data_IF_408261676543
#
_entry.id   IF_408261676543
#
_cell.length_a   1.000
_cell.length_b   1.000
_cell.length_c   1.000
_cell.angle_alpha   90.00
_cell.angle_beta   90.00
_cell.angle_gamma   90.00
#
_symmetry.space_group_name_H-M   'P 1'
#
loop_
_entity.id
_entity.type
_entity.pdbx_description
1 polymer ?
#
# COMPACT_ATOMS: atom_id res chain seq x y z
N UNK A 1 12.95 -17.97 -7.96
CA UNK A 1 11.55 -18.70 -8.10
C UNK A 1 10.51 -19.13 -6.92
N UNK A 2 11.18 -20.03 -5.73
CA UNK A 2 10.25 -20.88 -5.14
C UNK A 2 10.19 -20.00 -4.29
N UNK A 3 11.09 -18.57 -3.64
CA UNK A 3 10.47 -17.60 -2.45
C UNK A 3 9.06 -16.94 -3.21
N UNK A 4 9.16 -16.91 -4.45
CA UNK A 4 7.75 -16.02 -5.30
C UNK A 4 6.33 -17.04 -4.78
N UNK A 5 6.51 -17.98 -5.48
CA UNK A 5 6.01 -19.55 -4.52
C UNK A 5 5.21 -19.18 -3.39
N UNK A 6 6.31 -19.47 -2.28
CA UNK A 6 5.90 -19.31 -0.63
C UNK A 6 5.23 -18.09 -0.51
N UNK A 7 5.24 -16.83 -1.05
CA UNK A 7 4.85 -15.56 -0.37
C UNK A 7 3.09 -15.60 -1.61
N UNK A 8 2.91 -16.24 -2.72
CA UNK A 8 2.00 -16.69 -3.26
C UNK A 8 1.18 -17.56 -2.43
N UNK A 9 1.57 -18.52 -2.07
CA UNK A 9 0.52 -19.82 -1.48
C UNK A 9 0.08 -18.98 -0.09
N UNK A 10 1.24 -18.25 0.76
CA UNK A 10 0.54 -17.52 1.63
C UNK A 10 -0.16 -16.80 1.92
N UNK A 11 -0.15 -15.75 0.93
CA UNK A 11 -1.17 -14.63 0.19
C UNK A 11 -2.45 -15.31 0.29
N UNK A 12 -2.55 -16.50 -0.10
CA UNK A 12 -4.00 -17.20 -1.16
C UNK A 12 -4.55 -18.02 0.60
N UNK A 13 -3.54 -18.40 1.57
CA UNK A 13 -3.97 -19.04 2.74
C UNK A 13 -4.37 -17.58 3.63
N UNK A 14 -3.83 -16.99 3.54
CA UNK A 14 -4.05 -15.81 4.31
C UNK A 14 -5.86 -14.83 3.58
N UNK A 15 -5.86 -14.70 2.50
CA UNK A 15 -7.11 -14.43 1.96
C UNK A 15 -8.08 -15.23 2.14
N UNK A 16 -7.97 -16.59 1.80
CA UNK A 16 -9.07 -17.57 2.57
C UNK A 16 -9.31 -17.53 3.65
N UNK A 17 -8.59 -17.38 4.42
CA UNK A 17 -8.81 -17.07 5.97
C UNK A 17 -9.89 -16.22 6.59
N UNK A 18 -9.30 -15.16 5.83
CA UNK A 18 -10.19 -14.16 6.05
C UNK A 18 -11.57 -14.10 5.22
N UNK A 19 -11.77 -14.59 4.58
CA UNK A 19 -13.24 -14.63 3.90
C UNK A 19 -13.69 -15.80 4.33
N UNK A 20 -13.53 -16.88 4.80
CA UNK A 20 -13.78 -17.74 6.49
C UNK A 20 -14.37 -16.88 7.24
N UNK A 21 -13.66 -16.24 7.81
CA UNK A 21 -13.63 -14.70 9.03
C UNK A 21 -14.79 -14.05 9.09
N UNK A 22 -15.45 -14.00 7.93
CA UNK A 22 -16.06 -12.90 7.63
C UNK A 22 -17.68 -13.17 7.96
N UNK A 23 -18.09 -13.18 9.02
CA UNK A 23 -19.57 -12.88 9.52
C UNK A 23 -20.61 -12.65 8.56
N UNK A 24 -21.79 -13.55 8.18
CA UNK A 24 -22.54 -12.98 7.34
C UNK A 24 -23.51 -12.15 8.26
N UNK A 25 -23.40 -10.28 7.78
CA UNK A 25 -23.90 -9.08 8.92
C UNK A 25 -22.85 -7.80 8.63
N UNK A 26 -21.40 -7.91 8.30
CA UNK A 26 -20.97 -6.81 8.33
C UNK A 26 -21.07 -6.19 6.64
N UNK A 27 -20.89 -5.14 6.39
CA UNK A 27 -20.94 -4.31 5.44
C UNK A 27 -19.51 -4.45 4.22
N UNK A 28 -19.49 -5.43 2.85
CA UNK A 28 -18.34 -5.92 2.75
C UNK A 28 -17.98 -4.76 1.98
N UNK A 29 -16.09 -5.28 2.22
CA UNK A 29 -15.10 -3.70 1.78
C UNK A 29 -15.31 -3.66 0.43
N UNK A 30 -15.02 -2.10 0.12
CA UNK A 30 -15.59 -1.99 -1.77
C UNK A 30 -14.19 -2.67 -2.66
N UNK A 31 -14.25 -3.65 -2.67
CA UNK A 31 -13.43 -4.35 -3.65
C UNK A 31 -12.73 -3.66 -4.57
N UNK A 32 -13.47 -2.70 -5.44
CA UNK A 32 -12.86 -1.56 -6.34
C UNK A 32 -11.72 -0.89 -6.09
N UNK A 33 -12.41 -0.61 -4.42
CA UNK A 33 -11.36 0.94 -4.04
C UNK A 33 -10.07 0.06 -3.56
N UNK A 34 -9.90 -1.58 -3.09
CA UNK A 34 -9.04 -2.37 -2.64
C UNK A 34 -7.88 -2.00 -3.98
N UNK A 35 -8.00 -2.94 -5.02
CA UNK A 35 -7.75 -3.22 -6.21
C UNK A 35 -7.09 -2.02 -6.76
N UNK A 36 -8.07 -0.71 -6.89
CA UNK A 36 -7.37 0.62 -6.99
C UNK A 36 -5.72 0.93 -6.09
N UNK A 37 -5.97 0.74 -5.01
CA UNK A 37 -4.96 1.00 -4.08
C UNK A 37 -4.07 0.24 -4.14
N UNK A 38 -4.68 -1.12 -4.58
CA UNK A 38 -2.84 -1.86 -4.57
C UNK A 38 -2.51 -1.73 -6.01
N UNK A 39 -3.10 -1.35 -7.32
CA UNK A 39 -2.49 -0.78 -8.40
C UNK A 39 -1.76 0.50 -8.39
N UNK A 40 -2.03 1.70 -6.94
CA UNK A 40 -1.90 3.03 -6.93
C UNK A 40 -0.15 2.21 -5.77
N UNK A 41 -0.25 1.41 -5.11
CA UNK A 41 0.79 1.01 -4.43
C UNK A 41 2.15 1.24 -5.34
N UNK A 42 2.20 0.97 -6.21
CA UNK A 42 3.95 0.88 -6.97
C UNK A 42 4.32 2.49 -7.17
N UNK A 43 3.02 3.06 -8.09
CA UNK A 43 3.76 4.44 -8.70
C UNK A 43 3.48 5.38 -6.76
N UNK A 44 3.10 4.84 -6.24
CA UNK A 44 2.90 5.88 -4.64
C UNK A 44 4.15 5.57 -3.91
N UNK A 45 4.89 4.44 -4.14
CA UNK A 45 6.26 4.13 -3.64
C UNK A 45 7.24 5.00 -4.77
N UNK A 46 7.36 4.73 -5.66
CA UNK A 46 8.08 5.46 -6.30
C UNK A 46 8.13 7.35 -6.04
N UNK A 47 6.78 7.66 -6.43
CA UNK A 47 6.57 9.16 -5.78
C UNK A 47 7.31 9.07 -4.30
N UNK A 48 6.97 8.29 -3.26
CA UNK A 48 7.22 8.42 -2.16
C UNK A 48 8.87 8.56 -1.97
N UNK A 49 9.48 7.22 -2.99
CA UNK A 49 11.11 7.92 -2.63
C UNK A 49 11.75 8.82 -3.33
N UNK A 50 11.08 9.56 -4.67
CA UNK A 50 11.50 10.88 -5.10
C UNK A 50 11.37 11.60 -4.25
N UNK A 51 9.86 12.09 -2.99
CA UNK A 51 9.53 12.90 -2.44
C UNK A 51 11.19 13.34 -1.28
N UNK A 52 10.74 11.76 -0.61
CA UNK A 52 12.12 11.46 0.34
C UNK A 52 13.62 12.16 -0.02
N UNK A 53 14.00 11.35 -1.42
CA UNK A 53 15.27 11.83 -2.05
C UNK A 53 15.96 13.17 -2.17
N UNK A 54 14.26 13.94 -2.53
CA UNK A 54 14.57 15.44 -2.58
C UNK A 54 14.19 16.37 -1.10
N UNK A 55 13.91 15.80 0.12
CA UNK A 55 13.68 16.40 1.33
C UNK A 55 15.00 15.97 1.81
N UNK A 56 15.57 14.85 1.53
CA UNK A 56 16.72 14.51 2.83
C UNK A 56 18.14 14.33 2.17
N UNK A 57 18.22 14.00 1.02
CA UNK A 57 19.18 13.75 0.22
C UNK A 57 19.34 14.86 -1.07
N UNK A 58 19.13 16.17 -1.51
CA UNK A 58 19.05 16.63 -2.77
C UNK A 58 20.24 16.68 -3.41
N UNK A 59 21.55 15.90 -2.83
CA UNK A 59 22.70 16.49 -3.23
C UNK A 59 22.91 14.04 -3.69
N UNK A 60 22.14 13.76 -3.59
CA UNK A 60 22.12 12.33 -4.54
C UNK A 60 21.08 12.24 -5.84
N UNK A 61 20.27 13.43 -5.93
CA UNK A 61 19.63 13.93 -7.01
C UNK A 61 20.26 13.71 -8.40
N UNK A 62 20.72 12.22 -8.77
CA UNK A 62 21.52 12.62 -10.20
C UNK A 62 20.72 13.40 -11.50
N UNK A 63 21.02 14.30 -11.86
CA UNK A 63 20.34 15.05 -12.77
C UNK A 63 20.67 13.72 -14.04
N UNK A 64 19.59 13.22 -14.36
CA UNK A 64 19.64 12.52 -15.87
C UNK A 64 19.76 13.51 -17.16
N UNK A 65 20.79 13.22 -17.86
CA UNK A 65 20.99 13.70 -19.54
C UNK A 65 19.98 12.81 -19.81
N UNK A 66 19.71 13.94 -20.74
CA UNK A 66 18.14 13.32 -21.12
C UNK A 66 18.79 12.53 -22.63
N UNK A 67 18.62 10.96 -22.40
CA UNK A 67 18.70 9.69 -23.19
C UNK A 67 17.22 9.40 -23.49
N UNK A 68 16.92 9.68 -24.99
CA UNK A 68 15.73 8.80 -25.60
C UNK A 68 15.10 7.56 -25.11
N UNK A 69 16.14 5.92 -25.17
CA UNK A 69 16.32 5.53 -24.46
C UNK A 69 15.86 4.98 -23.46
N UNK A 70 16.00 6.38 -22.67
CA UNK A 70 15.87 6.20 -20.51
C UNK A 70 14.25 6.28 -20.22
N UNK A 71 13.29 6.73 -21.11
CA UNK A 71 12.09 6.55 -20.54
C UNK A 71 11.36 5.39 -20.54
N UNK A 72 11.48 5.05 -22.06
CA UNK A 72 10.76 3.74 -22.07
C UNK A 72 11.17 3.04 -21.15
N UNK A 73 12.73 2.43 -20.95
CA UNK A 73 12.85 1.96 -19.61
C UNK A 73 12.55 2.05 -18.36
N UNK A 74 12.48 3.49 -17.92
CA UNK A 74 11.37 3.96 -16.93
C UNK A 74 10.18 3.35 -16.22
N UNK A 75 9.99 3.32 -18.25
CA UNK A 75 8.20 3.31 -18.48
C UNK A 75 8.36 1.54 -17.88
N UNK A 76 9.01 0.86 -18.40
CA UNK A 76 8.94 -0.59 -18.28
C UNK A 76 8.87 -1.20 -16.73
N UNK A 77 10.22 -0.38 -16.09
CA UNK A 77 10.46 -0.57 -14.55
C UNK A 77 9.63 -0.18 -13.75
N UNK A 78 8.73 0.97 -13.84
CA UNK A 78 7.69 1.22 -13.05
C UNK A 78 6.47 0.49 -13.72
N UNK A 79 5.93 -0.17 -14.59
CA UNK A 79 5.05 -1.24 -15.09
C UNK A 79 5.54 -2.68 -13.94
N UNK A 80 6.77 -2.50 -14.48
CA UNK A 80 7.13 -4.48 -13.34
C UNK A 80 6.79 -3.53 -11.90
N UNK A 81 6.94 -2.44 -11.33
CA UNK A 81 6.76 -1.74 -9.77
C UNK A 81 5.48 -1.79 -9.03
N UNK A 82 4.79 -1.54 -10.28
CA UNK A 82 2.97 -2.07 -10.29
C UNK A 82 2.38 -2.68 -10.12
N UNK A 83 2.96 -4.01 -11.43
CA UNK A 83 2.55 -5.51 -10.91
C UNK A 83 3.02 -5.95 -9.44
N UNK A 84 4.42 -6.08 -9.68
CA UNK A 84 4.73 -6.35 -7.86
C UNK A 84 3.91 -6.22 -6.80
N UNK A 85 4.20 -4.10 -6.73
CA UNK A 85 3.72 -3.72 -5.95
C UNK A 85 1.98 -4.43 -5.65
N UNK A 86 1.19 -4.15 -6.42
CA UNK A 86 0.13 -4.69 -6.28
C UNK A 86 -0.34 -6.14 -6.03
N UNK A 87 0.37 -7.15 -6.32
CA UNK A 87 0.01 -8.30 -6.13
C UNK A 87 0.59 -8.27 -4.43
N UNK A 88 1.70 -8.07 -3.90
CA UNK A 88 2.15 -7.89 -2.59
C UNK A 88 1.06 -7.15 -1.50
N UNK A 89 0.69 -6.13 -2.13
CA UNK A 89 -0.19 -4.78 -1.31
C UNK A 89 -1.75 -5.04 -1.33
N UNK A 90 -2.26 -6.09 -2.47
CA UNK A 90 -3.57 -6.09 -2.50
C UNK A 90 -4.09 -6.46 -1.26
N UNK A 91 -3.52 -7.97 -0.76
CA UNK A 91 -3.74 -8.67 0.35
C UNK A 91 -3.96 -8.12 2.06
N UNK A 92 -3.01 -7.11 1.74
CA UNK A 92 -2.51 -6.37 2.92
C UNK A 92 -3.45 -5.20 3.04
N UNK A 93 -3.90 -4.68 1.98
CA UNK A 93 -4.87 -3.47 1.75
C UNK A 93 -6.22 -3.80 2.26
N UNK A 94 -6.46 -5.21 1.83
CA UNK A 94 -7.64 -6.01 2.02
C UNK A 94 -8.34 -6.02 3.26
N UNK A 95 -7.04 -6.46 3.92
CA UNK A 95 -6.95 -6.92 5.88
C UNK A 95 -6.99 -5.85 6.10
N UNK A 96 -6.52 -4.71 6.09
CA UNK A 96 -7.02 -3.62 6.80
C UNK A 96 -7.72 -2.73 6.75
N UNK A 97 -8.43 -2.85 5.56
CA UNK A 97 -9.55 -2.30 4.93
C UNK A 97 -10.65 -3.05 5.55
N UNK A 98 -10.99 -4.19 6.03
CA UNK A 98 -11.38 -5.29 6.07
C UNK A 98 -11.81 -4.49 7.85
N UNK A 99 -10.77 -5.20 8.63
CA UNK A 99 -10.51 -4.59 9.82
C UNK A 99 -11.04 -3.16 10.05
N UNK A 100 -10.32 -2.43 9.57
CA UNK A 100 -10.98 -0.73 9.68
C UNK A 100 -12.12 -0.55 8.97
N UNK A 101 -12.65 -1.29 8.59
CA UNK A 101 -14.43 -0.65 8.27
C UNK A 101 -15.59 -1.72 8.98
N UNK A 102 -14.93 -2.56 9.50
CA UNK A 102 -15.41 -2.78 10.79
C UNK A 102 -15.56 -2.50 11.80
N UNK A 103 -13.78 -1.67 12.34
CA UNK A 103 -14.10 -0.97 13.70
C UNK A 103 -14.60 -0.12 13.25
N UNK A 104 -14.69 0.85 12.06
CA UNK A 104 -15.83 1.95 12.36
C UNK A 104 -17.05 1.85 11.90
N UNK A 105 -17.52 0.46 12.15
CA UNK A 105 -18.96 0.53 12.63
C UNK A 105 -19.46 1.11 14.34
N UNK A 106 -18.41 0.79 15.12
CA UNK A 106 -18.78 1.13 16.55
C UNK A 106 -17.94 2.30 16.69
N UNK A 107 -17.03 2.61 16.33
CA UNK A 107 -16.43 3.81 15.99
C UNK A 107 -16.15 4.92 15.51
N UNK A 108 -16.91 5.84 15.53
CA UNK A 108 -17.01 7.00 14.41
C UNK A 108 -15.73 8.20 14.60
N UNK A 109 -14.48 7.91 14.69
CA UNK A 109 -13.30 8.38 14.91
C UNK A 109 -12.31 7.57 14.02
N UNK A 110 -12.97 6.59 13.90
CA UNK A 110 -12.27 5.46 12.93
C UNK A 110 -12.69 5.80 11.54
N UNK A 111 -13.76 6.19 11.67
CA UNK A 111 -14.55 6.92 9.56
C UNK A 111 -14.28 8.04 9.69
N UNK A 112 -12.78 9.09 10.12
CA UNK A 112 -11.74 9.60 9.44
C UNK A 112 -11.20 9.45 8.72
N UNK A 113 -10.43 10.03 7.71
CA UNK A 113 -9.86 9.77 6.56
C UNK A 113 -8.75 9.93 6.99
N UNK A 114 -8.00 10.98 7.90
CA UNK A 114 -6.14 11.13 8.30
C UNK A 114 -5.90 9.72 9.57
N UNK A 115 -7.45 8.62 10.03
CA UNK A 115 -6.91 7.74 10.63
C UNK A 115 -6.65 6.79 10.09
N UNK A 116 -7.22 6.36 8.59
CA UNK A 116 -6.88 5.79 7.74
C UNK A 116 -5.45 5.58 6.91
N UNK A 117 -5.09 6.93 6.47
CA UNK A 117 -3.75 7.27 6.19
C UNK A 117 -2.87 7.08 7.35
N UNK A 118 -2.91 7.14 8.40
CA UNK A 118 -2.07 6.73 9.41
C UNK A 118 -1.81 5.63 9.99
N UNK A 119 -3.02 4.85 9.56
CA UNK A 119 -2.78 3.23 10.04
C UNK A 119 -2.04 3.14 8.37
N UNK A 120 -2.53 3.38 7.67
CA UNK A 120 -2.07 2.51 6.50
C UNK A 120 -0.50 3.08 6.55
N UNK A 121 0.50 3.87 7.03
CA UNK A 121 1.60 4.33 7.07
C UNK A 121 1.90 3.77 7.73
N UNK A 122 1.19 3.67 9.19
CA UNK A 122 2.23 2.50 10.39
C UNK A 122 2.15 1.30 9.92
N UNK A 123 0.97 0.84 9.24
CA UNK A 123 1.40 -1.16 8.64
C UNK A 123 2.28 -1.03 7.55
N UNK A 124 1.97 -0.33 6.60
CA UNK A 124 3.67 -0.22 6.01
C UNK A 124 5.03 0.25 6.74
N UNK A 125 5.06 0.89 7.38
CA UNK A 125 6.40 1.25 7.91
C UNK A 125 7.02 0.32 9.02
N UNK A 126 5.90 -0.25 9.58
CA UNK A 126 6.22 -1.15 11.00
C UNK A 126 6.78 -2.33 10.67
N UNK A 127 6.75 -3.31 9.53
CA UNK A 127 7.38 -4.29 9.24
C UNK A 127 8.84 -3.96 8.92
N UNK A 128 9.33 -2.85 7.74
CA UNK A 128 10.03 -2.51 7.49
C UNK A 128 10.88 -1.68 8.39
N UNK A 129 10.71 -1.07 9.33
CA UNK A 129 11.63 -0.82 10.64
C UNK A 129 11.96 -1.96 11.03
N UNK A 130 10.77 -3.10 11.74
CA UNK A 130 11.37 -4.32 12.20
C UNK A 130 12.64 -4.85 11.69
N UNK A 131 12.40 -4.82 10.51
CA UNK A 131 13.78 -5.32 9.43
C UNK A 131 15.17 -4.90 9.45
N UNK A 132 15.28 -3.39 10.15
CA UNK A 132 16.20 -2.85 10.23
C UNK A 132 16.58 -2.28 8.84
N UNK A 133 15.49 -1.63 8.40
CA UNK A 133 15.73 -0.70 6.88
C UNK A 133 15.84 0.52 7.79
N UNK A 134 17.35 1.09 7.96
CA UNK A 134 17.60 2.27 8.53
C UNK A 134 17.71 3.54 7.68
N UNK A 135 17.43 3.05 6.53
CA UNK A 135 17.42 4.27 5.48
C UNK A 135 15.62 4.93 5.46
N UNK A 136 16.16 6.03 6.08
CA UNK A 136 14.81 6.90 6.20
C UNK A 136 13.78 7.38 4.94
N UNK A 137 14.73 7.78 3.56
CA UNK A 137 13.75 7.99 2.73
C UNK A 137 13.22 6.90 2.48
N UNK A 138 13.45 5.30 2.24
CA UNK A 138 13.13 4.16 2.13
C UNK A 138 11.85 3.67 2.89
N UNK A 139 12.00 4.16 4.33
CA UNK A 139 10.83 4.64 5.73
C UNK A 139 10.05 4.91 5.33
N UNK A 140 10.34 6.43 4.64
CA UNK A 140 9.05 8.02 4.42
C UNK A 140 8.75 7.44 3.15
N UNK A 141 9.31 6.52 2.27
CA UNK A 141 8.24 6.06 0.82
C UNK A 141 7.14 5.00 1.28
N UNK A 142 7.52 4.01 2.23
CA UNK A 142 6.62 3.10 3.09
C UNK A 142 5.61 3.52 3.26
N UNK A 143 5.60 4.84 4.21
CA UNK A 143 4.56 5.21 4.73
C UNK A 143 4.09 6.44 3.84
N UNK A 144 4.48 6.60 2.97
CA UNK A 144 3.50 7.40 2.34
C UNK A 144 2.83 6.53 1.35
N UNK A 145 3.41 5.51 1.01
CA UNK A 145 2.49 4.31 0.05
C UNK A 145 1.62 4.05 1.12
N UNK A 146 1.80 3.69 1.97
CA UNK A 146 0.52 3.20 3.18
C UNK A 146 -0.76 4.16 3.25
N UNK A 147 -0.25 5.03 3.63
CA UNK A 147 -1.23 6.30 3.56
C UNK A 147 -2.27 6.43 2.48
N UNK A 148 -1.34 6.55 0.74
CA UNK A 148 -1.90 6.72 -0.05
C UNK A 148 -2.97 5.33 -0.21
N UNK A 149 -2.58 4.31 -0.09
CA UNK A 149 -3.30 2.52 -0.65
C UNK A 149 -4.52 3.00 0.31
N UNK A 150 -4.63 2.86 1.45
CA UNK A 150 -4.99 3.52 2.74
C UNK A 150 -6.33 4.15 2.88
N UNK A 151 -5.50 5.66 1.99
CA UNK A 151 -6.86 6.93 2.01
C UNK A 151 -7.46 6.37 0.43
N UNK A 152 -7.32 5.81 -0.65
CA UNK A 152 -8.13 4.72 -1.64
C UNK A 152 -9.03 4.00 -1.14
N UNK A 153 -8.44 3.03 -0.43
CA UNK A 153 -9.34 2.12 0.11
C UNK A 153 -10.10 2.06 0.88
N UNK A 154 -9.94 3.94 1.51
CA UNK A 154 -11.40 4.47 2.05
C UNK A 154 -12.36 4.98 1.66
N UNK A 155 -11.97 5.24 0.42
CA UNK A 155 -12.59 6.57 -0.47
C UNK A 155 -14.23 6.40 -0.82
N UNK A 156 -15.05 4.70 -0.71
CA UNK A 156 -15.97 4.46 -1.15
C UNK A 156 -16.80 3.54 -0.20
N UNK A 157 -15.77 3.27 0.76
CA UNK A 157 -16.17 3.11 2.12
C UNK A 157 -17.38 3.97 2.93
N UNK A 158 -18.66 3.33 3.25
CA UNK A 158 -19.47 3.56 3.93
C UNK A 158 -20.22 2.92 4.89
N UNK A 159 -20.47 3.59 5.97
CA UNK A 159 -21.20 3.11 7.31
C UNK A 159 -22.65 3.62 7.47
N UNK A 160 -24.00 2.64 7.38
CA UNK A 160 -24.82 3.17 7.59
C UNK A 160 -24.95 3.78 9.26
N UNK A 161 -25.56 4.81 9.37
CA UNK A 161 -25.60 5.38 10.91
C UNK A 161 -27.02 5.20 10.96
#
# INVERSE_FOLDING_TARGET
MVAMLAALVLLCLVCAAIFLLNRPGSRRPYFPGIALGAVAAGPAFLLGLGLGALSWRPERAVPLDFDPDLLPALMGLMLAAVIVGAIIAFPLAMLGAMALSGLGQDNIGLRHPAFWALTGAFAATGPAACIGVGDGVVLTAFAFTGAVVASICRWRTSWVT
#
